data_IF_866336921878
#
_entry.id   IF_866336921878
#
_cell.length_a   1.000
_cell.length_b   1.000
_cell.length_c   1.000
_cell.angle_alpha   90.00
_cell.angle_beta   90.00
_cell.angle_gamma   90.00
#
_symmetry.space_group_name_H-M   'P 1'
#
loop_
_entity.id
_entity.type
_entity.pdbx_description
1 polymer ?
#
# COMPACT_ATOMS: atom_id res chain seq x y z
N UNK A 1 -3.43 2.97 8.31
CA UNK A 1 -4.30 3.43 6.82
C UNK A 1 -3.79 4.77 6.96
N UNK A 2 -3.11 5.20 5.40
CA UNK A 2 -3.41 6.62 5.29
C UNK A 2 -3.45 6.92 3.75
N UNK A 3 -3.65 8.24 3.43
CA UNK A 3 -4.27 8.82 2.43
C UNK A 3 -3.56 9.68 1.99
N UNK A 4 -2.76 10.23 1.01
CA UNK A 4 -2.24 11.70 0.51
C UNK A 4 -3.46 12.35 -0.02
N UNK A 5 -3.82 12.09 -0.98
CA UNK A 5 -4.61 12.43 -2.12
C UNK A 5 -3.62 12.87 -3.04
N UNK A 6 -4.76 14.43 -3.64
CA UNK A 6 -3.72 15.19 -4.83
C UNK A 6 -3.01 16.25 -4.31
N UNK A 7 -1.61 16.31 -4.59
CA UNK A 7 -0.87 16.94 -4.30
C UNK A 7 1.26 16.99 -4.31
N UNK A 8 1.63 17.10 -3.36
CA UNK A 8 2.83 16.45 -2.64
C UNK A 8 2.85 16.20 -1.34
N UNK A 9 2.22 14.83 -1.18
CA UNK A 9 1.62 14.59 0.47
C UNK A 9 3.35 13.61 0.79
N UNK A 10 3.23 13.78 2.46
CA UNK A 10 4.18 13.41 2.69
C UNK A 10 3.60 12.79 4.03
N UNK A 11 3.87 10.72 4.13
CA UNK A 11 2.91 10.02 4.61
C UNK A 11 3.95 8.98 5.61
N UNK A 12 3.73 9.05 6.94
CA UNK A 12 4.54 8.04 7.98
C UNK A 12 3.59 6.91 8.36
N UNK A 13 3.60 5.34 8.42
CA UNK A 13 2.77 4.89 9.04
C UNK A 13 3.22 4.59 10.63
N UNK A 14 4.26 4.73 10.59
CA UNK A 14 4.74 4.72 11.80
C UNK A 14 4.85 3.04 12.49
N UNK A 15 4.25 2.67 13.82
CA UNK A 15 4.54 1.36 13.98
C UNK A 15 3.46 0.44 13.34
N UNK A 16 3.18 -0.86 13.21
CA UNK A 16 2.42 -1.57 13.16
C UNK A 16 1.81 -1.42 11.26
N UNK A 17 1.24 -2.78 11.27
CA UNK A 17 0.71 -3.11 9.98
C UNK A 17 -0.02 -1.97 9.35
N UNK A 18 0.94 -1.21 8.11
CA UNK A 18 -0.31 -0.09 7.48
C UNK A 18 -0.52 -0.19 6.08
N UNK A 19 -1.47 0.49 5.84
CA UNK A 19 -1.69 0.62 4.18
C UNK A 19 -1.42 1.96 3.68
N UNK A 20 -0.88 2.86 3.24
CA UNK A 20 -0.36 3.79 2.93
C UNK A 20 -0.45 3.63 1.08
N UNK A 21 -1.36 5.17 1.00
CA UNK A 21 -1.40 5.28 -1.09
C UNK A 21 -1.50 7.08 -0.57
N UNK A 22 -0.08 7.26 -1.90
CA UNK A 22 0.03 8.61 -2.29
C UNK A 22 -1.11 9.58 -2.84
N UNK A 23 -1.65 9.06 -3.64
CA UNK A 23 -2.54 9.34 -4.95
C UNK A 23 -2.46 9.66 -5.89
N UNK A 24 -2.83 11.30 -5.66
CA UNK A 24 -1.88 11.70 -7.37
C UNK A 24 -0.95 13.06 -7.10
N UNK A 25 0.13 12.63 -7.63
CA UNK A 25 1.17 14.12 -7.39
C UNK A 25 2.10 13.37 -7.04
N UNK A 26 3.96 13.84 -6.95
CA UNK A 26 4.65 13.35 -6.06
C UNK A 26 5.22 13.48 -4.63
N UNK A 27 4.79 12.37 -4.39
CA UNK A 27 4.57 11.93 -2.55
C UNK A 27 5.72 11.36 -2.25
N UNK A 28 5.98 11.15 -0.98
CA UNK A 28 7.26 10.95 -0.04
C UNK A 28 6.28 9.71 0.77
N UNK A 29 5.99 8.46 0.81
CA UNK A 29 5.72 7.47 1.80
C UNK A 29 6.71 6.58 2.73
N UNK A 30 6.84 6.51 3.89
CA UNK A 30 7.37 6.00 4.71
C UNK A 30 6.62 4.73 5.34
N UNK A 31 6.79 3.69 5.50
CA UNK A 31 6.49 2.56 6.19
C UNK A 31 6.32 2.97 7.69
N UNK A 32 7.76 2.57 8.15
CA UNK A 32 8.01 2.56 9.41
C UNK A 32 8.28 1.37 10.33
N UNK A 33 8.02 0.63 11.38
CA UNK A 33 8.18 -0.54 11.44
C UNK A 33 6.74 -1.40 11.54
N UNK A 34 7.05 -2.81 11.20
CA UNK A 34 6.28 -3.75 11.10
C UNK A 34 6.19 -3.73 9.19
N UNK A 35 5.00 -4.96 8.94
CA UNK A 35 5.02 -4.72 7.21
C UNK A 35 3.96 -4.00 7.27
N UNK A 36 4.06 -3.00 6.01
CA UNK A 36 3.59 -2.53 5.32
C UNK A 36 2.89 -2.38 3.87
N UNK A 37 2.48 -1.66 3.53
CA UNK A 37 1.52 -1.84 1.82
C UNK A 37 1.67 -0.07 1.83
N UNK A 38 3.04 -0.05 0.75
CA UNK A 38 3.16 1.50 -0.06
C UNK A 38 2.46 1.35 -1.39
N UNK A 39 1.79 2.19 -1.75
CA UNK A 39 1.43 2.58 -3.06
C UNK A 39 1.82 4.19 -3.52
N UNK A 40 2.22 4.07 -4.20
CA UNK A 40 2.63 5.16 -5.10
C UNK A 40 1.45 6.09 -5.23
N UNK A 41 0.98 5.67 -6.40
CA UNK A 41 -0.58 5.87 -7.12
C UNK A 41 -1.70 5.47 -6.02
N UNK A 42 -2.93 5.88 -7.06
CA UNK A 42 -4.05 5.66 -6.69
C UNK A 42 -4.75 4.20 -6.23
N UNK A 43 -5.74 3.96 -5.14
CA UNK A 43 -6.76 2.72 -5.39
C UNK A 43 -8.05 2.87 -5.59
N UNK A 44 -8.60 2.00 -6.21
CA UNK A 44 -9.62 1.46 -6.96
C UNK A 44 -10.78 1.64 -6.14
N UNK A 45 -10.37 1.87 -4.73
CA UNK A 45 -11.42 1.39 -2.88
C UNK A 45 -11.66 3.49 -2.92
N UNK A 46 -10.55 4.16 -3.36
CA UNK A 46 -10.51 5.48 -3.05
C UNK A 46 -10.96 6.64 -4.57
N UNK A 47 -12.33 7.27 -4.33
CA UNK A 47 -12.26 8.53 -5.13
C UNK A 47 -11.56 9.74 -4.17
N UNK A 48 -10.45 9.65 -5.30
CA UNK A 48 -9.77 11.14 -4.57
C UNK A 48 -10.37 12.69 -5.19
N UNK A 49 -11.07 12.79 -5.80
CA UNK A 49 -12.03 13.96 -6.03
C UNK A 49 -13.52 14.14 -4.55
N UNK A 50 -13.83 13.48 -4.83
CA UNK A 50 -14.95 13.58 -3.70
C UNK A 50 -14.54 13.09 -2.27
N UNK A 51 -13.03 11.95 -1.95
CA UNK A 51 -12.84 11.83 -0.86
C UNK A 51 -13.85 10.84 -0.86
N UNK A 52 -14.41 9.87 -1.47
CA UNK A 52 -15.15 8.92 -0.80
C UNK A 52 -14.33 7.63 -0.80
N UNK A 53 -14.93 7.12 0.38
CA UNK A 53 -13.78 5.79 0.54
C UNK A 53 -15.10 4.12 -0.02
N UNK A 54 -14.64 3.33 -0.29
CA UNK A 54 -15.31 2.22 -0.24
C UNK A 54 -14.71 1.83 1.19
N UNK A 55 -15.32 1.83 2.27
CA UNK A 55 -14.97 1.23 3.68
C UNK A 55 -15.28 0.04 4.06
N UNK A 56 -16.16 -0.93 2.96
CA UNK A 56 -16.08 -1.87 3.36
C UNK A 56 -14.72 -3.19 2.50
N UNK A 57 -14.51 -2.47 1.31
CA UNK A 57 -13.26 -3.00 0.49
C UNK A 57 -12.07 -2.98 1.14
N UNK A 58 -11.94 -1.73 1.78
CA UNK A 58 -10.60 -1.28 2.47
C UNK A 58 -10.44 -2.25 3.90
N UNK A 59 -11.51 -1.91 4.92
CA UNK A 59 -11.40 -2.53 5.45
C UNK A 59 -11.40 -4.53 6.14
N UNK A 60 -11.80 -4.81 4.85
CA UNK A 60 -11.65 -6.47 4.35
C UNK A 60 -9.88 -6.97 4.41
N UNK A 61 -9.65 -5.75 2.99
CA UNK A 61 -7.88 -5.91 3.11
C UNK A 61 -7.13 -5.59 4.64
N UNK A 62 -7.63 -4.39 4.94
CA UNK A 62 -7.09 -4.59 6.48
C UNK A 62 -7.13 -5.54 6.82
N UNK A 63 -8.38 -5.82 7.47
CA UNK A 63 -8.63 -7.43 7.88
C UNK A 63 -7.58 -8.73 7.36
N UNK A 64 -7.16 -8.87 6.30
CA UNK A 64 -6.43 -9.76 5.63
C UNK A 64 -4.74 -9.27 6.24
N UNK A 65 -4.37 -8.01 6.08
CA UNK A 65 -3.31 -7.78 6.06
C UNK A 65 -2.96 -7.41 7.83
N UNK A 66 -3.57 -7.49 8.68
CA UNK A 66 -3.06 -7.07 10.15
C UNK A 66 -3.46 -8.64 10.99
N UNK A 67 -3.82 -9.31 10.20
CA UNK A 67 -3.96 -11.17 10.68
C UNK A 67 -2.69 -11.24 11.27
N UNK A 68 -2.72 -12.08 12.64
CA UNK A 68 -1.06 -12.40 13.20
C UNK A 68 -1.22 -14.24 12.93
N UNK A 69 -2.06 -15.11 12.37
CA UNK A 69 -2.09 -16.47 12.04
C UNK A 69 -1.70 -16.41 10.05
N UNK A 70 -1.13 -15.42 9.54
CA UNK A 70 -0.58 -15.64 8.03
C UNK A 70 0.77 -14.99 8.03
N UNK A 71 1.47 -15.54 7.24
CA UNK A 71 3.32 -15.21 7.49
C UNK A 71 2.59 -13.76 6.00
N UNK A 72 3.54 -13.39 5.67
CA UNK A 72 3.66 -12.22 4.68
C UNK A 72 3.20 -12.68 3.44
N UNK A 73 3.77 -13.80 2.80
CA UNK A 73 3.62 -14.46 1.56
C UNK A 73 1.56 -14.38 1.27
N UNK A 74 1.42 -15.45 2.56
CA UNK A 74 -0.22 -15.29 2.44
C UNK A 74 -1.18 -14.60 2.31
N UNK A 75 -0.80 -13.37 3.49
CA UNK A 75 -1.29 -11.64 3.23
C UNK A 75 -0.89 -11.53 1.99
N UNK A 76 -0.19 -10.96 1.16
CA UNK A 76 0.10 -10.82 0.02
C UNK A 76 -0.64 -11.70 -1.46
N UNK A 77 -0.68 -13.25 -0.79
CA UNK A 77 -1.53 -13.98 -2.23
C UNK A 77 -2.66 -13.80 -1.65
N UNK A 78 -3.41 -13.92 -1.07
CA UNK A 78 -4.91 -13.84 -0.54
C UNK A 78 -5.41 -11.96 -1.20
N UNK A 79 -4.33 -11.17 -0.91
CA UNK A 79 -4.83 -9.61 -1.11
C UNK A 79 -4.56 -9.70 -2.96
N UNK A 80 -3.73 -10.21 -3.37
CA UNK A 80 -3.55 -10.37 -4.67
C UNK A 80 -5.18 -11.59 -5.19
N UNK A 81 -5.43 -12.05 -5.47
CA UNK A 81 -6.18 -13.12 -5.69
C UNK A 81 -7.58 -13.46 -5.00
N UNK A 82 -7.64 -12.61 -3.87
CA UNK A 82 -9.16 -12.84 -3.46
C UNK A 82 -9.70 -14.06 -2.33
N UNK A 83 -8.80 -14.81 -1.89
CA UNK A 83 -8.78 -15.98 -1.51
C UNK A 83 -8.75 -16.33 0.12
N UNK A 84 -8.15 -14.81 0.58
CA UNK A 84 -8.76 -14.39 1.95
C UNK A 84 -9.75 -13.69 2.76
N UNK A 85 -9.35 -13.45 3.90
CA UNK A 85 -10.61 -12.36 4.58
C UNK A 85 -10.71 -11.07 3.90
N UNK A 86 -10.03 -10.85 3.06
CA UNK A 86 -10.40 -9.52 2.19
C UNK A 86 -10.99 -9.92 1.07
N UNK A 87 -11.73 -11.26 1.04
CA UNK A 87 -12.91 -11.94 0.16
C UNK A 87 -12.55 -11.74 -1.56
N UNK A 88 -13.42 -10.68 -2.27
CA UNK A 88 -13.57 -10.19 -3.55
C UNK A 88 -12.48 -8.79 -3.36
N UNK A 89 -11.94 -8.08 -2.40
CA UNK A 89 -11.35 -6.73 -2.31
C UNK A 89 -10.04 -6.90 -2.28
N UNK A 90 -9.81 -6.87 -3.52
CA UNK A 90 -8.17 -7.35 -4.01
C UNK A 90 -7.27 -6.00 -3.98
N UNK A 91 -5.92 -6.31 -4.13
CA UNK A 91 -4.73 -5.54 -4.42
C UNK A 91 -4.07 -6.30 -5.07
N UNK A 92 -4.26 -5.86 -6.43
CA UNK A 92 -3.52 -6.26 -7.92
C UNK A 92 -3.86 -5.20 -8.95
N UNK A 93 -3.03 -5.18 -9.72
CA UNK A 93 -2.91 -4.73 -11.34
C UNK A 93 -4.40 -3.59 -11.82
N UNK A 94 -5.24 -4.39 -11.54
CA UNK A 94 -7.09 -3.66 -11.83
C UNK A 94 -6.88 -2.76 -10.63
N UNK A 95 -6.66 -2.69 -9.28
CA UNK A 95 -6.92 -1.62 -8.28
C UNK A 95 -6.00 -1.06 -7.76
N UNK A 96 -4.92 -0.85 -7.48
CA UNK A 96 -3.34 -0.16 -7.59
C UNK A 96 -3.39 -0.04 -9.04
N UNK A 97 -3.23 1.63 -8.95
CA UNK A 97 -3.34 2.53 -10.35
C UNK A 97 -2.43 3.75 -10.18
N UNK A 98 -1.48 3.45 -11.02
CA UNK A 98 -0.38 4.63 -11.51
C UNK A 98 -1.41 5.78 -11.51
N UNK A 99 -0.60 6.90 -11.59
CA UNK A 99 -0.92 8.58 -10.68
C UNK A 99 -0.53 9.51 -12.21
N UNK A 100 0.10 8.57 -13.34
CA UNK A 100 0.90 9.15 -14.50
C UNK A 100 2.27 9.20 -14.23
N UNK A 101 3.10 10.18 -14.89
CA UNK A 101 3.93 10.85 -14.35
C UNK A 101 4.54 11.57 -13.36
N UNK A 102 4.27 11.62 -12.02
CA UNK A 102 4.42 11.59 -11.18
C UNK A 102 5.68 10.50 -10.24
N UNK A 103 6.73 11.09 -9.71
CA UNK A 103 8.06 10.84 -9.41
C UNK A 103 7.68 10.37 -7.54
N UNK A 104 7.37 9.14 -7.07
CA UNK A 104 7.37 8.95 -6.14
C UNK A 104 8.69 8.19 -5.13
N UNK A 105 8.81 8.95 -3.86
CA UNK A 105 9.47 8.23 -2.90
C UNK A 105 8.74 6.98 -1.81
N UNK A 106 9.15 5.70 -2.21
CA UNK A 106 8.87 4.99 -1.09
C UNK A 106 9.95 4.25 -0.22
N UNK A 107 9.99 4.34 1.27
CA UNK A 107 10.48 3.65 1.56
C UNK A 107 9.99 3.02 3.16
N UNK A 108 10.42 1.65 3.38
CA UNK A 108 9.45 0.48 3.81
C UNK A 108 10.49 0.67 5.12
N UNK A 109 11.21 0.63 5.72
CA UNK A 109 12.16 1.13 7.08
C UNK A 109 12.03 -0.54 7.57
N UNK A 110 11.36 -1.04 8.77
CA UNK A 110 11.87 -2.23 9.88
C UNK A 110 10.49 -3.15 9.18
N UNK A 111 10.81 -3.92 8.53
CA UNK A 111 9.59 -5.33 8.44
C UNK A 111 9.87 -5.23 7.00
N UNK A 112 8.78 -6.72 6.53
CA UNK A 112 8.61 -6.63 5.21
C UNK A 112 7.66 -6.35 4.35
N UNK A 113 8.09 -4.90 3.28
CA UNK A 113 7.00 -4.42 2.63
C UNK A 113 7.09 -4.73 1.69
N UNK A 114 5.30 -4.27 0.93
CA UNK A 114 4.91 -4.72 -0.02
C UNK A 114 4.76 -3.21 -1.01
N UNK A 115 5.42 -3.22 -2.00
CA UNK A 115 5.54 -1.55 -3.01
C UNK A 115 5.05 -1.70 -4.05
N UNK A 116 4.06 -0.55 -4.16
CA UNK A 116 3.34 -0.82 -5.41
C UNK A 116 3.74 0.93 -5.89
N UNK A 117 4.95 0.52 -6.82
CA UNK A 117 5.69 1.70 -7.14
C UNK A 117 5.63 1.63 -9.08
N UNK A 118 5.33 3.16 -9.81
CA UNK A 118 5.27 2.90 -11.18
C UNK A 118 6.37 2.94 -11.56
N UNK A 119 6.53 3.59 -12.66
CA UNK A 119 7.34 4.09 -13.34
C UNK A 119 8.21 5.31 -13.23
N UNK A 120 9.34 5.15 -13.34
CA UNK A 120 10.17 6.06 -12.45
C UNK A 120 10.03 6.49 -11.05
N UNK A 121 9.34 5.94 -9.90
CA UNK A 121 9.41 6.02 -8.42
C UNK A 121 10.58 5.10 -8.28
N UNK A 122 10.90 5.47 -6.90
CA UNK A 122 12.46 5.16 -5.97
C UNK A 122 11.52 3.71 -5.10
N UNK A 123 12.07 3.00 -4.78
CA UNK A 123 11.75 2.79 -3.54
C UNK A 123 12.72 2.09 -3.20
N UNK A 124 13.14 2.59 -1.62
CA UNK A 124 14.09 2.26 -0.76
C UNK A 124 13.72 1.09 0.77
N UNK A 125 14.35 0.22 0.74
CA UNK A 125 14.08 -0.24 2.33
C UNK A 125 16.00 -0.49 3.08
N UNK A 126 15.30 -0.07 4.32
CA UNK A 126 16.68 0.17 4.70
C UNK A 126 16.45 -0.82 6.31
N UNK A 127 15.40 -1.63 6.27
CA UNK A 127 15.29 -2.77 7.54
C UNK A 127 16.14 -4.11 6.85
N UNK A 128 15.52 -4.90 8.14
CA UNK A 128 16.25 -6.23 8.10
C UNK A 128 15.46 -7.25 7.97
N UNK A 129 14.50 -7.15 7.19
CA UNK A 129 13.18 -8.02 6.91
C UNK A 129 13.22 -9.20 5.74
N UNK A 130 14.09 -9.26 4.70
CA UNK A 130 13.99 -10.24 3.62
C UNK A 130 13.57 -9.65 2.45
N UNK A 131 13.02 -11.01 1.73
CA UNK A 131 12.45 -10.78 0.25
C UNK A 131 11.35 -9.86 0.20
N UNK A 132 11.28 -8.37 -0.32
CA UNK A 132 10.33 -7.70 -0.43
C UNK A 132 9.44 -7.91 -1.87
N UNK A 133 8.52 -7.78 -2.03
CA UNK A 133 7.61 -7.54 -3.20
C UNK A 133 7.61 -5.57 -4.33
N UNK A 134 8.07 -6.17 -5.28
CA UNK A 134 7.43 -4.94 -6.10
C UNK A 134 6.62 -5.44 -7.09
N UNK A 135 5.84 -4.80 -7.34
CA UNK A 135 4.67 -4.92 -8.52
C UNK A 135 5.01 -4.32 -9.53
#
# INVERSE_FOLDING_TARGET
MLFGGAGLDVLYGLAGRDLLIGGTGADTLRGGDDDDILISGTLAYYNESTKALNRAAINAMMAEWVRTDADFTTRVSHLRNGTGLNGGSVLNSSTALTDGVAIDGLLGELGLDWFWAFAGDTTTDLGTGGAESVN
#
